data_IF_940799791343
#
_entry.id   IF_940799791343
#
_cell.length_a   1.000
_cell.length_b   1.000
_cell.length_c   1.000
_cell.angle_alpha   90.00
_cell.angle_beta   90.00
_cell.angle_gamma   90.00
#
_symmetry.space_group_name_H-M   'P 1'
#
loop_
_entity.id
_entity.type
_entity.pdbx_description
1 polymer ?
#
# COMPACT_ATOMS: atom_id res chain seq x y z
N UNK A 1 -1.71 32.80 -6.85
CA UNK A 1 -0.09 31.83 -6.90
C UNK A 1 -1.27 30.98 -6.69
N UNK A 2 -1.25 29.61 -8.06
CA UNK A 2 -1.93 28.40 -7.74
C UNK A 2 -1.23 26.98 -7.32
N UNK A 3 -1.40 26.48 -6.16
CA UNK A 3 -1.03 25.77 -5.63
C UNK A 3 -1.69 24.63 -6.18
N UNK A 4 -1.53 23.34 -6.14
CA UNK A 4 -1.57 21.97 -6.51
C UNK A 4 -1.35 21.12 -5.85
N UNK A 5 -2.60 20.04 -4.65
CA UNK A 5 -2.61 19.27 -4.25
C UNK A 5 -2.34 17.96 -4.63
N UNK A 6 -1.50 17.10 -4.43
CA UNK A 6 -1.01 15.91 -4.59
C UNK A 6 -1.71 14.56 -3.77
N UNK A 7 -2.60 13.85 -3.90
CA UNK A 7 -2.79 12.87 -2.96
C UNK A 7 -2.67 11.55 -3.17
N UNK A 8 -2.06 10.85 -2.73
CA UNK A 8 -1.72 9.07 -2.82
C UNK A 8 -2.93 8.51 -2.79
N UNK A 9 -3.06 7.34 -3.35
CA UNK A 9 -3.85 6.15 -3.36
C UNK A 9 -4.83 6.17 -2.43
N UNK A 10 -6.47 6.72 -2.90
CA UNK A 10 -6.97 6.41 -1.62
C UNK A 10 -7.89 5.38 -1.47
N UNK A 11 -7.70 4.14 -2.55
CA UNK A 11 -8.07 2.87 -1.92
C UNK A 11 -9.62 3.07 -1.15
N UNK A 12 -10.69 3.39 -1.89
CA UNK A 12 -11.87 3.50 -1.37
C UNK A 12 -12.59 2.10 -0.94
N UNK A 13 -12.95 1.78 0.30
CA UNK A 13 -13.16 0.19 0.50
C UNK A 13 -12.33 -0.56 1.08
N UNK A 14 -10.56 -0.08 1.33
CA UNK A 14 -9.73 -0.95 2.18
C UNK A 14 -9.68 -1.14 3.74
N UNK A 15 -9.33 -2.07 3.90
CA UNK A 15 -8.78 -1.88 5.95
C UNK A 15 -10.43 -2.67 6.33
N UNK A 16 -11.44 -2.83 5.68
CA UNK A 16 -13.07 -2.73 6.19
C UNK A 16 -12.85 -3.87 7.31
N UNK A 17 -11.94 -5.11 6.99
CA UNK A 17 -11.92 -5.94 8.08
C UNK A 17 -11.50 -5.80 9.40
N UNK A 18 -11.07 -4.53 9.00
CA UNK A 18 -10.63 -3.97 11.22
C UNK A 18 -11.44 -2.93 11.32
N UNK A 19 -12.19 -2.43 10.67
CA UNK A 19 -13.32 -1.64 10.93
C UNK A 19 -14.40 -2.12 11.89
N UNK A 20 -15.17 -1.58 11.97
CA UNK A 20 -16.86 -1.32 12.55
C UNK A 20 -17.95 -0.70 12.12
N UNK A 21 -19.17 -1.84 11.58
CA UNK A 21 -19.96 -0.78 11.54
C UNK A 21 -20.72 0.51 12.70
N UNK A 22 -20.51 1.49 11.92
CA UNK A 22 -21.06 2.89 12.81
C UNK A 22 -22.56 3.22 12.34
N UNK A 23 -22.98 2.90 13.96
CA UNK A 23 -24.64 2.90 14.09
C UNK A 23 -24.91 4.62 13.92
N UNK A 24 -26.28 4.52 12.78
CA UNK A 24 -26.66 6.18 12.38
C UNK A 24 -26.03 6.23 10.69
N UNK A 25 -24.82 5.81 10.41
CA UNK A 25 -23.94 6.20 8.83
C UNK A 25 -24.36 4.80 8.33
N UNK A 26 -24.69 3.74 8.94
CA UNK A 26 -24.54 2.00 8.11
C UNK A 26 -23.09 1.91 7.55
N UNK A 27 -22.17 2.40 7.95
CA UNK A 27 -21.14 2.53 6.75
C UNK A 27 -19.71 1.33 8.07
N UNK A 28 -19.00 1.03 7.44
CA UNK A 28 -17.96 0.92 7.65
C UNK A 28 -17.09 1.77 8.46
N UNK A 29 -16.87 1.75 9.64
CA UNK A 29 -15.46 3.09 9.94
C UNK A 29 -14.45 3.04 9.14
N UNK A 30 -13.44 2.35 8.65
CA UNK A 30 -13.05 2.67 7.78
C UNK A 30 -13.25 3.40 6.88
N UNK A 31 -14.28 3.62 5.92
CA UNK A 31 -15.22 4.10 4.79
C UNK A 31 -14.81 5.25 5.62
N UNK A 32 -15.61 5.61 6.83
CA UNK A 32 -15.96 6.77 7.10
C UNK A 32 -14.90 7.80 7.75
N UNK A 33 -13.87 6.75 8.00
CA UNK A 33 -12.32 7.24 7.70
C UNK A 33 -11.88 7.61 6.85
N UNK A 34 -12.15 7.25 5.78
CA UNK A 34 -11.52 7.83 4.37
C UNK A 34 -12.47 8.70 3.67
N UNK A 35 -13.62 8.97 4.24
CA UNK A 35 -14.10 10.13 3.52
C UNK A 35 -14.23 11.31 4.02
N UNK A 36 -13.48 11.28 5.33
CA UNK A 36 -13.49 12.26 6.23
C UNK A 36 -11.91 12.73 6.08
N UNK A 37 -10.76 12.15 5.50
CA UNK A 37 -9.68 12.23 4.55
C UNK A 37 -9.75 13.13 3.14
N UNK A 38 -11.24 12.42 2.45
CA UNK A 38 -11.10 13.43 1.26
C UNK A 38 -11.75 14.37 1.82
N UNK A 39 -12.71 14.99 2.48
CA UNK A 39 -12.68 16.13 2.63
C UNK A 39 -11.86 16.80 3.29
N UNK A 40 -10.80 16.58 4.58
CA UNK A 40 -9.86 17.10 4.95
C UNK A 40 -8.64 17.82 3.99
N UNK A 41 -8.73 16.88 2.89
CA UNK A 41 -8.27 16.95 1.59
C UNK A 41 -8.55 18.38 1.08
N UNK A 42 -9.79 18.12 0.81
CA UNK A 42 -10.65 19.24 -0.11
C UNK A 42 -10.11 20.81 1.05
N UNK A 43 -10.20 20.74 2.60
CA UNK A 43 -10.11 21.53 3.43
C UNK A 43 -8.55 22.20 2.94
N UNK A 44 -7.71 21.36 2.74
CA UNK A 44 -6.17 21.64 2.88
C UNK A 44 -6.45 22.54 1.38
N UNK A 45 -7.15 21.90 0.32
CA UNK A 45 -7.03 22.46 -1.13
C UNK A 45 -7.26 24.56 -0.81
N UNK A 46 -8.70 24.25 0.18
CA UNK A 46 -9.32 25.75 0.32
C UNK A 46 -8.37 26.58 1.08
N UNK A 47 -7.50 26.27 1.76
CA UNK A 47 -6.63 27.12 3.20
C UNK A 47 -5.31 27.35 2.40
N UNK A 48 -4.85 26.57 1.34
CA UNK A 48 -3.60 26.41 0.34
C UNK A 48 -4.01 27.66 -0.46
N UNK A 49 -5.56 27.91 -1.05
CA UNK A 49 -5.76 28.17 -1.99
C UNK A 49 -5.38 27.78 -3.62
N UNK A 50 -5.79 26.38 -3.04
CA UNK A 50 -5.20 25.47 -4.64
C UNK A 50 -6.67 25.25 -5.14
N UNK A 51 -6.70 25.31 -6.25
CA UNK A 51 -7.42 25.18 -7.99
C UNK A 51 -7.85 23.78 -8.13
N UNK A 52 -6.10 23.01 -7.77
CA UNK A 52 -6.33 21.85 -8.18
C UNK A 52 -6.32 20.49 -7.38
N UNK A 53 -6.41 19.44 -7.24
CA UNK A 53 -6.25 18.25 -6.60
C UNK A 53 -5.71 16.97 -7.71
N UNK A 54 -5.02 16.21 -7.55
CA UNK A 54 -4.16 15.25 -8.72
C UNK A 54 -3.99 13.96 -7.60
N UNK A 55 -4.83 13.27 -8.04
CA UNK A 55 -4.74 11.68 -7.56
C UNK A 55 -4.24 11.07 -8.13
N UNK A 56 -3.20 10.28 -7.59
CA UNK A 56 -2.33 9.32 -8.11
C UNK A 56 -2.58 8.26 -8.57
N UNK A 57 -4.06 7.82 -8.45
CA UNK A 57 -4.50 6.43 -8.75
C UNK A 57 -4.86 5.72 -7.74
N UNK A 58 -5.46 4.36 -8.27
CA UNK A 58 -6.31 3.68 -6.87
C UNK A 58 -7.20 4.00 -6.34
N UNK A 59 -8.15 5.13 -7.04
CA UNK A 59 -9.24 5.42 -6.17
C UNK A 59 -10.16 4.79 -5.02
N UNK A 60 -10.45 3.25 -6.17
CA UNK A 60 -11.39 2.39 -5.22
C UNK A 60 -9.95 0.82 -4.92
N UNK A 61 -10.60 0.05 -3.71
CA UNK A 61 -9.85 -0.93 -3.57
C UNK A 61 -9.93 -2.04 -4.60
N UNK A 62 -11.33 -2.14 -5.36
CA UNK A 62 -12.03 -3.35 -6.01
C UNK A 62 -12.33 -2.49 -6.99
N UNK A 63 -11.81 -2.91 -8.51
CA UNK A 63 -12.34 -2.39 -9.52
C UNK A 63 -14.01 -2.39 -9.99
N UNK A 64 -14.56 -3.43 -8.88
CA UNK A 64 -16.02 -3.63 -8.92
C UNK A 64 -16.16 -2.83 -7.45
N UNK A 65 -16.09 -1.61 -7.12
CA UNK A 65 -16.73 -0.90 -6.08
C UNK A 65 -18.34 -1.17 -5.94
N UNK A 66 -18.09 -1.25 -4.46
CA UNK A 66 -19.84 -1.10 -4.01
C UNK A 66 -20.55 0.12 -4.45
N UNK A 67 -21.87 0.16 -5.04
CA UNK A 67 -22.37 1.40 -5.89
C UNK A 67 -22.49 2.41 -4.61
N UNK A 68 -22.12 2.13 -3.28
CA UNK A 68 -22.44 3.28 -2.06
C UNK A 68 -21.06 3.61 -2.37
N UNK A 69 -19.77 3.18 -2.83
CA UNK A 69 -18.51 4.06 -2.68
C UNK A 69 -18.34 5.23 -3.90
N UNK A 70 -19.03 4.06 -4.98
CA UNK A 70 -18.82 5.22 -6.39
C UNK A 70 -20.04 6.52 -6.17
N UNK A 71 -21.12 5.86 -5.26
CA UNK A 71 -21.79 7.44 -5.12
C UNK A 71 -21.19 8.64 -4.06
N UNK A 72 -20.20 7.82 -3.02
CA UNK A 72 -19.63 8.53 -2.15
C UNK A 72 -18.97 9.90 -2.73
N UNK A 73 -17.92 8.88 -3.45
CA UNK A 73 -16.68 9.68 -4.42
C UNK A 73 -17.27 10.37 -5.44
N UNK A 74 -18.59 9.97 -6.12
CA UNK A 74 -18.81 11.12 -6.84
C UNK A 74 -19.66 12.58 -5.71
N UNK A 75 -20.01 12.47 -4.94
CA UNK A 75 -20.84 13.68 -4.29
C UNK A 75 -19.50 14.01 -3.47
N UNK A 76 -18.63 13.81 -3.22
CA UNK A 76 -17.36 14.32 -2.51
C UNK A 76 -16.61 15.02 -3.84
N UNK A 77 -16.35 14.70 -5.59
CA UNK A 77 -16.51 15.64 -6.61
C UNK A 77 -17.21 16.56 -6.91
N UNK A 78 -18.19 16.38 -6.72
CA UNK A 78 -19.48 17.46 -6.46
C UNK A 78 -18.98 18.82 -5.36
N UNK A 79 -18.90 18.25 -4.51
CA UNK A 79 -18.33 19.56 -3.50
C UNK A 79 -17.02 19.97 -3.63
N UNK A 80 -16.15 19.67 -4.51
CA UNK A 80 -15.31 20.07 -5.29
C UNK A 80 -15.60 20.83 -6.27
N UNK A 81 -16.17 20.81 -7.30
CA UNK A 81 -16.52 21.37 -8.38
C UNK A 81 -17.42 22.52 -7.39
N UNK A 82 -18.50 22.73 -6.53
CA UNK A 82 -18.85 23.80 -5.70
C UNK A 82 -17.86 24.86 -5.37
N UNK A 83 -16.64 24.15 -5.05
CA UNK A 83 -15.72 24.92 -4.22
C UNK A 83 -14.90 25.58 -5.53
N UNK A 84 -14.87 25.10 -6.77
CA UNK A 84 -13.95 25.68 -7.98
C UNK A 84 -12.59 24.99 -7.94
N UNK A 85 -12.92 23.70 -7.31
CA UNK A 85 -11.20 22.71 -7.15
C UNK A 85 -11.97 21.72 -8.16
N UNK A 86 -10.85 21.81 -9.48
CA UNK A 86 -10.39 20.55 -10.48
C UNK A 86 -9.85 19.56 -10.08
N UNK A 87 -10.31 18.10 -10.18
CA UNK A 87 -9.69 17.21 -9.68
C UNK A 87 -9.12 16.62 -10.74
N UNK A 88 -7.99 15.96 -10.76
CA UNK A 88 -7.44 15.07 -11.89
C UNK A 88 -7.10 13.79 -11.30
N UNK A 89 -7.48 12.74 -11.91
CA UNK A 89 -7.38 11.50 -11.46
C UNK A 89 -6.39 10.49 -12.56
N UNK A 90 -5.35 10.25 -12.31
CA UNK A 90 -5.09 8.92 -13.27
C UNK A 90 -5.44 7.14 -12.63
N UNK A 91 -5.42 6.67 -13.93
CA UNK A 91 -5.76 5.14 -13.35
C UNK A 91 -4.76 4.59 -12.90
N UNK A 92 -5.09 3.92 -11.42
CA UNK A 92 -3.93 3.14 -10.90
C UNK A 92 -4.45 1.49 -11.26
N UNK A 93 -4.08 0.66 -10.62
CA UNK A 93 -4.08 -0.85 -11.09
C UNK A 93 -5.76 -1.48 -10.70
N UNK A 94 -5.92 -1.28 -9.73
CA UNK A 94 -7.72 -1.38 -9.08
C UNK A 94 -8.10 -0.51 -9.40
N UNK A 95 -8.13 0.20 -9.99
CA UNK A 95 -9.08 0.93 -11.29
C UNK A 95 -9.37 0.66 -12.19
N UNK A 96 -9.17 -0.63 -12.43
CA UNK A 96 -8.66 -1.17 -13.68
C UNK A 96 -9.10 -2.63 -13.84
N UNK A 97 -10.64 -2.71 -14.48
CA UNK A 97 -11.45 -3.83 -14.48
C UNK A 97 -10.79 -4.91 -15.89
N UNK A 98 -9.91 -5.86 -15.72
CA UNK A 98 -9.44 -6.40 -16.86
C UNK A 98 -10.67 -7.64 -17.61
N UNK A 99 -11.03 -7.53 -18.25
CA UNK A 99 -12.87 -8.67 -18.24
C UNK A 99 -12.45 -8.46 -20.13
N UNK A 100 -12.07 -9.80 -20.31
CA UNK A 100 -11.80 -10.33 -22.11
C UNK A 100 -11.27 -9.25 -22.43
N UNK A 101 -11.52 -8.16 -23.63
CA UNK A 101 -10.76 -7.57 -24.53
C UNK A 101 -11.51 -5.77 -24.26
N UNK A 102 -12.40 -5.65 -23.22
CA UNK A 102 -13.08 -4.22 -22.83
C UNK A 102 -11.75 -4.21 -21.66
N UNK A 103 -11.15 -2.92 -21.45
CA UNK A 103 -10.41 -2.04 -20.12
C UNK A 103 -11.53 -1.56 -19.85
N UNK A 104 -12.25 -1.64 -19.12
CA UNK A 104 -13.38 -1.12 -18.29
C UNK A 104 -12.54 -0.31 -17.06
N UNK A 105 -13.23 0.77 -16.10
CA UNK A 105 -13.32 1.28 -15.26
C UNK A 105 -14.25 1.74 -14.35
N UNK A 106 -14.57 1.39 -12.67
CA UNK A 106 -15.63 1.98 -12.02
C UNK A 106 -15.42 3.68 -12.37
N UNK A 107 -14.04 4.18 -12.69
CA UNK A 107 -14.26 6.05 -13.20
C UNK A 107 -15.09 6.13 -14.13
N UNK A 108 -15.31 5.46 -14.91
CA UNK A 108 -16.03 5.62 -16.32
C UNK A 108 -17.10 5.80 -16.05
N UNK A 109 -17.70 5.96 -14.81
CA UNK A 109 -18.82 6.13 -14.74
C UNK A 109 -18.92 8.27 -14.46
N UNK A 110 -17.81 8.73 -14.22
CA UNK A 110 -17.84 10.16 -14.09
C UNK A 110 -17.70 10.87 -14.98
N UNK A 111 -17.28 10.41 -16.00
CA UNK A 111 -17.39 11.10 -17.79
C UNK A 111 -18.58 11.10 -18.05
N UNK A 112 -20.03 10.07 -17.13
CA UNK A 112 -21.69 10.31 -17.52
C UNK A 112 -22.29 10.98 -16.44
N UNK A 113 -20.93 11.74 -15.60
CA UNK A 113 -21.80 12.60 -14.56
C UNK A 113 -21.70 13.92 -15.20
N UNK A 114 -22.03 14.78 -15.22
CA UNK A 114 -22.31 16.05 -15.02
C UNK A 114 -21.32 17.20 -14.12
N UNK A 115 -19.83 16.52 -14.53
CA UNK A 115 -18.45 17.33 -13.65
C UNK A 115 -17.85 17.87 -14.72
N UNK A 116 -18.38 19.01 -14.75
CA UNK A 116 -16.75 19.93 -15.81
C UNK A 116 -15.09 20.05 -15.27
N UNK A 117 -15.56 19.83 -13.76
CA UNK A 117 -13.78 19.73 -12.85
C UNK A 117 -13.54 18.83 -12.85
N UNK A 118 -13.74 17.55 -13.18
CA UNK A 118 -13.16 16.06 -12.80
C UNK A 118 -12.58 15.86 -14.54
N UNK A 119 -11.42 15.79 -14.22
CA UNK A 119 -10.65 14.92 -15.68
C UNK A 119 -10.23 13.19 -15.23
N UNK A 120 -10.18 12.35 -15.76
CA UNK A 120 -9.65 10.94 -15.73
C UNK A 120 -8.72 10.83 -16.44
N UNK A 121 -7.60 10.52 -16.52
CA UNK A 121 -6.41 9.94 -17.54
C UNK A 121 -5.98 8.50 -17.26
N UNK A 122 -6.43 8.19 -18.81
CA UNK A 122 -6.14 6.54 -18.78
C UNK A 122 -4.87 6.43 -19.79
N UNK A 123 -4.48 7.62 -20.55
CA UNK A 123 -3.17 7.26 -21.30
C UNK A 123 -2.27 8.70 -21.01
N UNK A 124 -0.69 8.62 -21.45
CA UNK A 124 0.08 9.75 -21.01
C UNK A 124 -0.50 10.98 -21.21
N UNK A 125 -0.54 12.02 -20.83
CA UNK A 125 -1.32 13.18 -21.22
C UNK A 125 -0.79 14.05 -20.33
N UNK A 126 -0.49 15.19 -20.99
CA UNK A 126 0.10 16.38 -20.65
C UNK A 126 -0.98 17.74 -20.19
N UNK A 127 -0.61 18.62 -19.00
CA UNK A 127 -1.75 19.60 -18.58
C UNK A 127 -0.48 21.01 -18.29
N UNK A 128 -0.92 21.99 -18.63
CA UNK A 128 -0.49 23.14 -18.23
C UNK A 128 -1.16 24.09 -17.15
N UNK A 129 -0.46 24.20 -16.09
CA UNK A 129 -1.21 24.94 -14.74
C UNK A 129 -0.33 25.89 -14.13
N UNK A 130 -0.41 26.98 -14.96
CA UNK A 130 0.61 28.30 -14.65
C UNK A 130 2.14 27.73 -14.80
N UNK A 131 3.09 28.05 -14.76
CA UNK A 131 4.37 27.97 -15.11
C UNK A 131 4.78 26.35 -14.79
N UNK A 132 3.85 25.39 -14.63
CA UNK A 132 4.17 24.23 -14.31
C UNK A 132 3.46 23.11 -15.34
N UNK A 133 4.00 22.20 -15.87
CA UNK A 133 3.60 21.36 -16.95
C UNK A 133 3.52 19.57 -15.92
N UNK A 134 2.52 19.54 -15.90
CA UNK A 134 2.09 18.12 -15.29
C UNK A 134 1.59 17.01 -15.98
N UNK A 135 2.84 16.24 -16.58
CA UNK A 135 2.73 14.82 -17.34
C UNK A 135 1.84 13.75 -16.30
N UNK A 136 1.07 13.49 -16.96
CA UNK A 136 0.22 11.90 -16.20
C UNK A 136 0.52 10.60 -16.90
N UNK A 137 0.98 9.49 -16.09
CA UNK A 137 1.56 8.42 -16.36
C UNK A 137 0.76 7.36 -15.81
N UNK A 138 -0.22 7.43 -16.16
CA UNK A 138 -1.41 6.06 -15.71
C UNK A 138 -0.63 4.54 -15.40
N UNK A 139 -1.39 3.93 -14.67
CA UNK A 139 -0.63 2.16 -14.63
C UNK A 139 -0.98 1.26 -15.98
N UNK A 140 0.44 1.41 -16.14
CA UNK A 140 0.63 0.20 -17.27
C UNK A 140 1.22 -1.03 -16.74
N UNK A 141 0.92 -2.53 -17.04
CA UNK A 141 1.63 -3.71 -17.20
C UNK A 141 2.19 -4.25 -18.64
N UNK A 142 2.84 -5.12 -18.57
CA UNK A 142 3.20 -5.57 -19.87
C UNK A 142 2.50 -5.81 -20.60
N UNK A 143 1.00 -6.50 -20.15
CA UNK A 143 -0.19 -6.71 -20.90
C UNK A 143 -0.63 -5.42 -22.19
N UNK A 144 -0.34 -4.44 -21.64
CA UNK A 144 -0.88 -3.41 -22.20
C UNK A 144 -0.19 -2.88 -23.10
N UNK A 145 0.99 -3.02 -23.40
CA UNK A 145 2.14 -2.85 -24.70
C UNK A 145 1.62 -4.49 -26.00
N UNK A 146 1.19 -5.02 -25.49
CA UNK A 146 1.37 -6.66 -26.39
C UNK A 146 2.79 -6.91 -26.72
N UNK A 147 3.55 -6.71 -25.91
CA UNK A 147 4.86 -7.12 -25.60
C UNK A 147 5.58 -7.90 -25.04
N UNK A 148 6.61 -9.22 -25.01
CA UNK A 148 7.08 -10.39 -25.12
C UNK A 148 7.53 -9.88 -23.60
N UNK A 149 8.35 -9.21 -23.29
CA UNK A 149 9.24 -8.46 -22.16
C UNK A 149 9.02 -7.50 -21.53
N UNK A 150 9.18 -7.25 -20.20
CA UNK A 150 9.34 -5.82 -19.11
C UNK A 150 10.27 -4.94 -19.85
N UNK A 151 11.44 -5.44 -20.49
CA UNK A 151 12.46 -4.42 -21.18
C UNK A 151 11.72 -3.97 -21.99
N UNK A 152 11.19 -4.35 -22.89
CA UNK A 152 10.42 -3.90 -24.06
C UNK A 152 9.42 -2.89 -23.95
N UNK A 153 8.39 -3.35 -22.84
CA UNK A 153 7.36 -2.50 -22.42
C UNK A 153 7.62 -0.95 -21.39
N UNK A 154 8.51 -1.14 -20.98
CA UNK A 154 9.45 0.02 -20.34
C UNK A 154 10.14 1.24 -21.22
N UNK A 155 10.59 0.11 -22.42
CA UNK A 155 11.45 1.04 -23.36
C UNK A 155 9.96 2.13 -23.88
N UNK A 156 9.10 0.88 -24.97
CA UNK A 156 8.29 1.99 -25.05
C UNK A 156 7.37 2.85 -24.52
N UNK A 157 7.36 2.80 -22.59
CA UNK A 157 6.80 3.76 -21.74
C UNK A 157 7.84 4.80 -22.08
N UNK A 158 9.34 4.51 -22.04
CA UNK A 158 10.36 5.70 -22.32
C UNK A 158 10.05 6.53 -23.20
N UNK A 159 10.03 5.89 -24.18
CA UNK A 159 9.86 6.59 -25.07
C UNK A 159 8.43 7.63 -25.16
N UNK A 160 7.38 7.01 -24.44
CA UNK A 160 6.36 8.36 -24.76
C UNK A 160 6.49 8.76 -23.59
N UNK A 161 7.16 8.86 -22.68
CA UNK A 161 7.56 10.07 -21.48
C UNK A 161 8.61 11.10 -22.55
N UNK A 162 9.81 10.50 -23.43
CA UNK A 162 10.18 11.43 -24.18
C UNK A 162 9.68 12.50 -25.32
N UNK A 163 8.35 11.82 -25.63
CA UNK A 163 8.03 12.62 -26.68
C UNK A 163 7.04 13.82 -25.94
N UNK A 164 6.64 13.32 -25.16
CA UNK A 164 5.81 14.08 -24.03
C UNK A 164 6.58 15.34 -23.29
N UNK A 165 7.83 15.38 -23.13
CA UNK A 165 8.90 16.16 -22.45
C UNK A 165 9.46 16.81 -23.66
N UNK A 166 9.50 16.42 -25.38
CA UNK A 166 9.81 17.34 -26.18
C UNK A 166 8.71 18.64 -26.36
N UNK A 167 7.66 18.13 -25.66
CA UNK A 167 6.00 19.34 -26.53
C UNK A 167 6.03 20.29 -25.30
N UNK A 168 6.96 19.70 -23.72
CA UNK A 168 6.69 20.99 -22.82
C UNK A 168 7.61 22.10 -23.19
N UNK A 169 7.19 23.23 -23.04
CA UNK A 169 8.64 24.86 -23.16
C UNK A 169 9.55 24.87 -22.66
N UNK A 170 10.56 24.87 -22.79
CA UNK A 170 11.87 25.14 -21.26
C UNK A 170 11.90 25.76 -20.47
N UNK A 171 10.66 26.83 -20.82
CA UNK A 171 9.87 27.56 -19.21
C UNK A 171 9.31 27.28 -18.05
N UNK A 172 8.99 25.95 -18.55
CA UNK A 172 8.06 25.46 -17.55
C UNK A 172 8.39 24.05 -16.61
N UNK A 173 8.47 24.19 -15.47
CA UNK A 173 8.71 23.58 -14.60
C UNK A 173 8.31 21.94 -14.94
N UNK A 174 8.57 20.81 -14.77
CA UNK A 174 8.29 19.35 -15.51
C UNK A 174 7.83 18.75 -14.51
N UNK A 175 7.00 18.20 -14.24
CA UNK A 175 6.65 17.03 -13.08
C UNK A 175 5.94 16.07 -13.78
N UNK A 176 6.18 15.01 -13.40
CA UNK A 176 5.65 13.55 -13.53
C UNK A 176 4.83 13.56 -12.54
N UNK A 177 3.50 13.16 -12.33
CA UNK A 177 2.52 12.27 -11.77
C UNK A 177 2.10 10.80 -12.19
N UNK A 178 2.67 9.73 -11.79
CA UNK A 178 2.29 8.27 -12.26
C UNK A 178 1.70 7.19 -11.20
N UNK A 179 1.34 5.63 -11.84
CA UNK A 179 1.54 5.00 -10.73
C UNK A 179 1.83 3.80 -11.31
N UNK A 180 2.89 3.65 -10.77
CA UNK A 180 3.91 2.07 -11.09
C UNK A 180 5.26 2.35 -10.06
N UNK A 181 5.43 1.17 -9.63
CA UNK A 181 6.79 0.64 -8.62
C UNK A 181 8.04 1.53 -9.74
N UNK A 182 8.92 2.02 -8.42
CA UNK A 182 10.29 2.63 -8.89
C UNK A 182 11.16 1.34 -8.72
N UNK A 183 11.82 0.88 -9.73
CA UNK A 183 13.02 0.15 -8.88
C UNK A 183 13.61 0.33 -7.65
N UNK A 184 13.77 -0.22 -6.83
CA UNK A 184 14.25 -0.82 -5.32
C UNK A 184 12.95 -0.08 -4.30
N UNK A 185 11.96 0.78 -4.91
CA UNK A 185 10.68 0.26 -3.85
C UNK A 185 10.53 -0.51 -2.89
N UNK A 186 10.13 0.06 -1.57
CA UNK A 186 9.93 -1.30 -1.06
C UNK A 186 8.37 -1.52 -0.62
N UNK A 187 7.76 -2.43 -1.43
CA UNK A 187 6.22 -2.21 -1.25
C UNK A 187 5.79 -2.88 0.12
N UNK A 188 4.92 -2.60 0.97
CA UNK A 188 4.29 -2.94 2.38
C UNK A 188 3.06 -4.14 2.36
N UNK A 189 3.10 -5.15 2.78
CA UNK A 189 2.35 -6.05 2.68
C UNK A 189 2.18 -6.51 1.36
N UNK A 190 0.89 -6.98 0.95
CA UNK A 190 0.15 -7.69 -0.75
C UNK A 190 0.51 -6.68 -1.62
N UNK A 191 1.09 -5.57 -1.57
CA UNK A 191 0.53 -4.39 -2.59
C UNK A 191 0.92 -4.99 -4.45
N UNK A 192 1.88 -6.03 -4.11
CA UNK A 192 2.37 -6.65 -5.62
C UNK A 192 1.53 -8.06 -6.14
N UNK A 193 0.58 -8.05 -6.88
CA UNK A 193 -0.34 -8.96 -6.85
C UNK A 193 0.24 -9.43 -7.79
N UNK A 194 0.68 -9.50 -8.70
CA UNK A 194 1.21 -9.88 -10.03
C UNK A 194 2.90 -9.47 -10.44
N UNK A 195 3.46 -9.71 -9.99
CA UNK A 195 5.33 -9.92 -10.04
C UNK A 195 5.80 -10.06 -11.32
N UNK A 196 4.97 -10.93 -11.98
CA UNK A 196 5.52 -11.51 -13.49
C UNK A 196 5.09 -10.39 -14.57
N UNK A 197 4.16 -9.29 -14.55
CA UNK A 197 3.57 -8.98 -15.54
C UNK A 197 3.38 -7.10 -15.09
N UNK A 198 4.05 -6.98 -13.88
CA UNK A 198 4.77 -5.68 -13.03
C UNK A 198 5.87 -4.64 -13.72
N UNK A 199 5.85 -3.62 -14.01
CA UNK A 199 6.98 -3.00 -14.35
C UNK A 199 7.30 -1.90 -13.31
N UNK A 200 8.58 -1.93 -13.01
CA UNK A 200 9.17 -1.16 -12.48
C UNK A 200 10.18 -0.55 -12.73
N UNK A 201 10.21 0.94 -12.92
CA UNK A 201 10.70 1.78 -13.47
C UNK A 201 12.10 2.12 -12.81
N UNK A 202 13.16 1.93 -14.06
CA UNK A 202 14.12 2.37 -13.47
C UNK A 202 13.76 4.42 -13.63
N UNK A 203 15.37 4.13 -12.38
CA UNK A 203 15.32 5.62 -11.94
C UNK A 203 15.35 6.81 -13.45
N UNK A 204 16.47 6.39 -14.11
CA UNK A 204 17.16 6.95 -15.92
C UNK A 204 15.69 7.47 -16.39
N UNK A 205 14.33 6.41 -16.13
CA UNK A 205 13.49 7.04 -16.97
C UNK A 205 13.21 8.22 -17.30
N UNK A 206 13.27 8.57 -15.62
CA UNK A 206 12.49 9.92 -15.55
C UNK A 206 13.33 11.28 -15.79
N UNK A 207 14.48 10.94 -16.23
CA UNK A 207 15.31 11.85 -16.81
C UNK A 207 14.51 13.22 -17.57
N UNK A 208 14.85 14.24 -16.72
CA UNK A 208 13.98 15.54 -18.07
C UNK A 208 12.87 15.83 -16.95
N UNK A 209 12.56 15.39 -16.52
CA UNK A 209 11.50 16.03 -15.47
C UNK A 209 11.92 16.91 -13.95
N UNK A 210 11.48 17.47 -13.55
CA UNK A 210 12.52 18.36 -11.84
C UNK A 210 11.70 17.56 -11.15
N UNK A 211 10.54 17.00 -10.79
CA UNK A 211 9.66 15.86 -10.22
C UNK A 211 8.82 15.57 -10.72
N UNK A 212 9.05 14.12 -9.97
CA UNK A 212 8.06 12.71 -9.61
C UNK A 212 7.80 12.56 -8.54
N UNK A 213 6.46 12.06 -8.81
CA UNK A 213 5.38 11.97 -7.97
C UNK A 213 4.78 10.52 -8.71
N UNK A 214 5.06 9.67 -7.38
CA UNK A 214 4.47 8.12 -7.59
C UNK A 214 3.14 7.49 -7.10
N UNK A 215 2.12 6.99 -7.06
CA UNK A 215 1.12 6.18 -6.52
C UNK A 215 1.58 5.06 -6.38
N UNK A 216 0.84 4.04 -6.02
CA UNK A 216 1.52 2.33 -6.00
C UNK A 216 1.74 1.92 -4.85
N UNK A 217 2.83 2.35 -4.68
CA UNK A 217 3.65 1.76 -3.21
C UNK A 217 3.09 2.59 -2.19
N UNK A 218 2.09 2.20 -1.14
CA UNK A 218 1.63 2.75 0.05
C UNK A 218 2.43 3.01 0.86
N UNK A 219 3.87 3.08 0.91
CA UNK A 219 4.90 3.47 2.03
C UNK A 219 5.29 4.58 1.36
N UNK A 220 5.48 5.87 1.51
CA UNK A 220 5.82 7.26 1.21
C UNK A 220 7.56 7.31 1.45
N UNK A 221 8.18 7.06 0.52
CA UNK A 221 9.28 7.31 0.58
C UNK A 221 10.37 7.74 -0.82
N UNK A 222 11.54 8.53 -0.37
CA UNK A 222 11.97 9.30 -1.51
C UNK A 222 13.26 8.29 -1.92
N UNK A 223 13.55 8.14 -3.57
CA UNK A 223 14.25 7.22 -4.31
C UNK A 223 15.19 8.12 -4.29
N UNK A 224 15.08 9.23 -4.63
CA UNK A 224 15.88 10.60 -5.45
C UNK A 224 15.99 11.65 -4.97
N UNK A 225 16.62 12.47 -4.48
CA UNK A 225 16.10 14.14 -3.82
C UNK A 225 16.56 14.94 -4.71
N UNK A 226 17.70 14.78 -6.16
CA UNK A 226 17.72 15.41 -7.23
C UNK A 226 18.33 15.31 -8.01
N UNK A 227 17.34 15.17 -9.65
CA UNK A 227 15.56 15.27 -9.38
C UNK A 227 14.82 14.54 -8.28
N UNK A 228 13.90 15.18 -7.92
CA UNK A 228 13.01 14.80 -6.48
C UNK A 228 12.45 13.30 -7.25
N UNK A 229 12.69 12.34 -6.65
CA UNK A 229 12.08 11.26 -7.14
C UNK A 229 11.32 10.44 -5.79
N UNK A 230 10.16 10.28 -5.79
CA UNK A 230 9.48 9.86 -4.40
C UNK A 230 8.05 9.09 -4.63
N UNK A 231 7.93 8.39 -4.35
CA UNK A 231 6.55 7.61 -4.02
C UNK A 231 5.79 8.46 -2.74
N UNK A 232 4.80 8.84 -3.36
CA UNK A 232 4.03 9.94 -2.10
C UNK A 232 2.67 8.95 -0.84
N UNK A 233 2.76 7.64 -1.33
CA UNK A 233 2.43 6.03 -0.82
C UNK A 233 0.77 6.62 0.00
N UNK A 234 0.38 5.78 0.12
CA UNK A 234 -1.21 5.66 0.09
C UNK A 234 -1.72 6.75 1.09
N UNK A 235 -3.71 6.99 1.26
CA UNK A 235 -4.04 8.46 1.97
C UNK A 235 -4.03 7.48 2.99
N UNK A 236 -4.29 6.51 3.29
CA UNK A 236 -4.73 6.08 4.63
C UNK A 236 -4.26 4.83 4.60
N UNK A 237 -4.02 4.35 6.43
CA UNK A 237 -3.44 3.51 7.05
C UNK A 237 -4.05 2.40 6.75
N UNK A 238 -4.34 1.02 6.11
CA UNK A 238 -4.96 0.24 5.72
C UNK A 238 -5.07 -1.12 6.83
N UNK A 239 -3.71 -1.60 7.00
CA UNK A 239 -3.22 -2.65 8.10
C UNK A 239 -2.76 -2.48 8.50
N UNK A 240 -2.30 -3.39 9.66
CA UNK A 240 -0.84 -3.46 10.74
C UNK A 240 0.71 -3.55 10.39
N UNK A 241 0.63 -3.83 8.80
CA UNK A 241 1.92 -3.32 8.25
C UNK A 241 2.49 -2.11 8.40
N UNK A 242 1.68 -1.31 8.42
CA UNK A 242 1.87 0.35 7.74
C UNK A 242 1.66 1.24 9.13
N UNK A 243 1.56 0.45 10.50
CA UNK A 243 1.91 1.40 11.88
C UNK A 243 2.33 2.39 12.31
N UNK A 244 3.54 1.99 11.11
CA UNK A 244 4.95 3.10 11.65
C UNK A 244 4.83 4.18 10.31
N UNK A 245 3.98 4.20 9.26
CA UNK A 245 4.15 5.15 8.28
C UNK A 245 3.45 6.34 8.16
N UNK A 246 3.42 7.37 8.21
CA UNK A 246 3.03 8.88 8.33
C UNK A 246 2.58 9.48 6.79
N UNK A 247 1.23 9.16 6.62
CA UNK A 247 0.58 9.70 5.12
C UNK A 247 0.62 10.82 5.68
N UNK A 248 0.61 11.54 3.71
CA UNK A 248 0.74 12.71 3.71
C UNK A 248 -0.11 13.15 2.45
N UNK A 249 -0.35 14.27 2.56
CA UNK A 249 -0.04 15.11 0.72
C UNK A 249 0.56 15.79 0.64
N UNK A 250 1.20 15.98 -0.96
CA UNK A 250 2.08 17.13 -1.35
C UNK A 250 1.17 18.18 -1.59
N UNK A 251 1.53 19.64 -1.21
CA UNK A 251 1.72 20.74 -1.53
C UNK A 251 2.66 21.56 -2.64
N UNK A 252 2.35 21.78 -3.47
CA UNK A 252 3.46 22.39 -5.30
C UNK A 252 3.03 23.62 -5.40
N UNK A 253 3.75 24.69 -5.62
CA UNK A 253 3.31 25.45 -6.01
C UNK A 253 3.84 26.07 -7.24
N UNK A 254 2.78 25.69 -8.18
CA UNK A 254 3.27 25.88 -9.61
C UNK A 254 3.66 26.84 -10.34
N UNK A 255 4.01 28.24 -9.66
CA UNK A 255 5.14 29.43 -9.76
C UNK A 255 5.92 29.44 -9.62
N UNK A 256 6.36 28.53 -8.36
CA UNK A 256 8.15 28.67 -7.94
C UNK A 256 9.07 27.45 -7.97
N UNK A 257 7.98 26.26 -7.88
CA UNK A 257 8.18 24.82 -8.11
C UNK A 257 8.69 24.03 -6.78
N UNK A 258 8.34 25.21 -5.39
CA UNK A 258 8.40 24.41 -4.46
C UNK A 258 7.04 23.73 -3.57
N UNK A 259 7.89 23.11 -2.79
CA UNK A 259 6.63 21.88 -2.33
C UNK A 259 6.96 21.86 -1.00
N UNK A 260 5.54 21.58 0.05
CA UNK A 260 5.84 20.80 1.09
C UNK A 260 4.64 19.65 1.53
N UNK A 261 4.91 18.88 2.59
CA UNK A 261 3.66 17.95 2.88
C UNK A 261 3.21 18.42 4.36
N UNK A 262 1.65 18.01 4.53
CA UNK A 262 0.82 17.98 5.62
C UNK A 262 0.70 16.22 5.38
N UNK A 263 0.80 16.18 6.93
CA UNK A 263 0.43 15.21 7.64
C UNK A 263 -1.37 14.63 7.30
N UNK A 264 -1.89 14.14 6.55
CA UNK A 264 -3.45 13.52 7.05
C UNK A 264 -3.44 12.73 8.20
N UNK A 265 -4.51 13.19 8.57
CA UNK A 265 -4.84 13.27 10.21
C UNK A 265 -5.57 11.08 10.35
N UNK A 266 -4.84 10.84 9.59
CA UNK A 266 -5.39 9.02 9.85
C UNK A 266 -5.00 8.20 11.10
N UNK A 267 -6.10 7.42 11.63
CA UNK A 267 -6.58 6.97 12.36
C UNK A 267 -5.60 5.88 12.92
N UNK A 268 -4.85 6.28 14.00
CA UNK A 268 -4.07 5.08 14.59
C UNK A 268 -4.30 3.68 14.49
N UNK A 269 -3.45 2.97 14.14
CA UNK A 269 -3.35 1.37 13.69
C UNK A 269 -2.13 0.92 15.12
N UNK A 270 -2.48 0.79 15.88
CA UNK A 270 -1.60 0.11 17.27
C UNK A 270 -1.64 -1.91 17.33
N UNK A 271 -0.06 -2.09 16.89
CA UNK A 271 0.01 -3.86 17.25
C UNK A 271 0.75 -3.70 18.29
N UNK A 272 0.54 -4.14 19.51
CA UNK A 272 1.13 -4.56 20.17
C UNK A 272 1.55 -6.01 20.71
N UNK A 273 3.06 -6.26 21.19
CA UNK A 273 3.44 -7.84 21.19
C UNK A 273 4.32 -7.83 22.34
N UNK A 274 3.94 -9.16 22.97
CA UNK A 274 4.32 -8.77 24.23
C UNK A 274 4.68 -10.58 24.30
N UNK A 275 5.83 -10.64 24.89
CA UNK A 275 6.36 -12.43 25.48
C UNK A 275 6.53 -12.02 27.08
N UNK A 276 5.47 -13.33 27.16
CA UNK A 276 5.45 -13.54 28.88
C UNK A 276 6.40 -14.38 28.77
N UNK A 277 7.31 -14.02 30.33
CA UNK A 277 8.69 -14.67 30.64
C UNK A 277 7.62 -16.31 31.56
N UNK A 278 8.41 -17.06 31.12
CA UNK A 278 7.85 -18.66 31.49
C UNK A 278 8.01 -18.59 33.34
N UNK A 279 8.37 -17.40 34.50
CA UNK A 279 8.46 -17.88 35.47
C UNK A 279 6.78 -16.95 35.83
N UNK A 280 6.08 -16.43 35.29
CA UNK A 280 5.19 -15.62 35.23
C UNK A 280 3.72 -16.19 36.27
N UNK A 281 3.39 -15.78 37.51
CA UNK A 281 2.35 -16.40 37.76
C UNK A 281 0.85 -16.29 37.03
N UNK A 282 0.46 -14.88 36.91
CA UNK A 282 -0.60 -14.58 36.01
C UNK A 282 -0.13 -13.68 34.58
N UNK A 283 0.16 -14.34 33.65
CA UNK A 283 0.18 -13.83 32.61
C UNK A 283 -0.40 -12.85 31.94
N UNK A 284 -2.09 -12.94 32.81
CA UNK A 284 -3.29 -11.92 31.78
C UNK A 284 -2.67 -10.46 33.02
N UNK A 285 -2.37 -10.48 34.27
CA UNK A 285 -1.86 -9.45 34.98
C UNK A 285 -0.53 -8.86 34.15
N UNK A 286 0.38 -9.26 33.60
CA UNK A 286 1.51 -9.34 33.68
C UNK A 286 1.26 -8.87 31.94
N UNK A 287 0.17 -8.92 30.84
CA UNK A 287 0.01 -8.29 29.86
C UNK A 287 -0.77 -6.96 30.09
N UNK A 288 -1.31 -6.56 31.13
CA UNK A 288 -2.01 -5.41 31.45
C UNK A 288 -0.95 -4.55 31.80
N UNK A 289 0.02 -5.44 32.83
CA UNK A 289 1.15 -4.47 32.99
C UNK A 289 1.57 -3.80 31.79
N UNK A 290 2.28 -3.97 31.29
CA UNK A 290 2.91 -4.02 29.94
C UNK A 290 2.34 -3.13 28.66
N UNK A 291 0.83 -3.12 29.03
CA UNK A 291 -0.29 -2.46 27.97
C UNK A 291 -0.36 -0.57 28.50
N UNK A 292 0.11 -1.07 30.31
CA UNK A 292 -0.04 0.65 30.82
C UNK A 292 1.07 1.29 30.85
N UNK A 293 1.93 1.08 30.08
CA UNK A 293 3.02 1.46 29.82
C UNK A 293 3.40 2.46 28.33
N UNK A 294 1.90 1.85 27.60
CA UNK A 294 2.15 2.71 26.30
C UNK A 294 0.92 3.78 26.66
N UNK A 295 1.53 4.94 25.63
CA UNK A 295 1.31 6.52 26.26
C UNK A 295 -0.61 6.99 26.02
N UNK A 296 -1.66 6.06 24.97
CA UNK A 296 -2.65 5.77 24.68
C UNK A 296 -2.63 4.86 23.65
N UNK A 297 -4.26 4.54 24.12
CA UNK A 297 -4.81 4.14 23.48
C UNK A 297 -6.30 4.39 22.54
N UNK A 298 -6.50 5.69 22.96
CA UNK A 298 -7.73 6.75 22.79
C UNK A 298 -7.74 6.35 21.18
N UNK A 299 -9.23 6.09 20.46
CA UNK A 299 -10.04 6.56 18.93
C UNK A 299 -8.97 5.20 18.28
N UNK A 300 -7.88 4.49 18.79
CA UNK A 300 -7.10 4.01 17.97
C UNK A 300 -7.28 2.25 17.80
N UNK A 301 -7.13 1.61 16.63
CA UNK A 301 -7.73 0.19 16.35
C UNK A 301 -6.61 -0.89 16.90
N UNK A 302 -6.97 -1.48 17.55
CA UNK A 302 -6.00 -2.07 18.75
C UNK A 302 -5.36 -3.90 18.50
N UNK A 303 -4.54 -4.41 17.71
CA UNK A 303 -4.02 -5.83 17.90
C UNK A 303 -3.57 -6.28 18.70
N UNK A 304 -3.55 -7.04 19.65
CA UNK A 304 -2.64 -7.73 20.63
C UNK A 304 -2.28 -9.20 20.80
N UNK A 305 -0.79 -9.10 20.36
CA UNK A 305 -0.01 -10.51 20.18
C UNK A 305 0.69 -10.87 21.07
N UNK A 306 0.23 -12.32 22.05
CA UNK A 306 0.74 -12.33 23.02
C UNK A 306 1.11 -13.82 22.92
N UNK A 307 2.81 -13.74 23.27
CA UNK A 307 3.84 -14.62 22.96
C UNK A 307 4.07 -15.25 24.45
N UNK A 308 3.25 -16.87 25.03
CA UNK A 308 3.43 -17.08 26.20
C UNK A 308 4.67 -18.42 25.80
N UNK A 309 6.07 -17.70 26.70
CA UNK A 309 7.50 -18.46 26.59
C UNK A 309 7.15 -19.54 27.15
N UNK A 310 7.20 -20.44 27.74
CA UNK A 310 6.39 -21.90 28.47
C UNK A 310 4.93 -22.19 28.06
N UNK A 311 4.55 -23.50 27.68
CA UNK A 311 3.77 -24.50 27.01
C UNK A 311 2.37 -24.64 28.41
N UNK A 312 2.94 -24.40 30.05
CA UNK A 312 2.75 -24.44 30.83
C UNK A 312 1.67 -23.58 31.56
N UNK A 313 2.58 -22.55 30.72
CA UNK A 313 2.11 -20.81 31.26
C UNK A 313 0.23 -21.14 30.98
N UNK A 314 -0.84 -20.59 32.03
CA UNK A 314 -1.86 -20.35 31.55
C UNK A 314 -2.60 -19.20 30.42
N UNK A 315 -3.39 -19.26 29.58
CA UNK A 315 -3.70 -18.79 28.32
C UNK A 315 -4.40 -17.36 29.50
N UNK A 316 -3.76 -16.73 28.86
CA UNK A 316 -4.24 -15.02 28.87
C UNK A 316 -5.76 -14.98 28.90
N UNK A 317 -6.35 -14.06 30.21
CA UNK A 317 -8.22 -13.72 29.38
C UNK A 317 -8.30 -12.89 28.62
N UNK A 318 -8.44 -12.85 27.42
CA UNK A 318 -8.53 -12.35 26.22
C UNK A 318 -9.52 -10.96 26.87
N UNK A 319 -10.94 -11.66 27.65
CA UNK A 319 -11.70 -10.73 27.82
C UNK A 319 -11.46 -9.86 28.61
N UNK A 320 -10.64 -9.90 29.69
CA UNK A 320 -9.77 -8.85 30.46
C UNK A 320 -9.11 -7.75 30.01
N UNK A 321 -8.19 -8.14 28.95
CA UNK A 321 -7.79 -7.04 28.19
C UNK A 321 -8.46 -6.28 27.02
N UNK A 322 -9.45 -7.00 26.74
CA UNK A 322 -10.30 -6.06 25.59
C UNK A 322 -11.05 -4.90 26.45
N UNK A 323 -11.42 -5.76 27.50
CA UNK A 323 -12.33 -4.95 28.91
C UNK A 323 -11.39 -3.69 28.84
N UNK A 324 -10.12 -3.70 29.48
CA UNK A 324 -9.21 -2.58 29.59
C UNK A 324 -8.88 -1.77 28.98
N UNK A 325 -8.49 -2.13 27.02
CA UNK A 325 -8.16 -1.35 26.28
C UNK A 325 -9.43 -0.83 25.71
N UNK A 326 -10.65 -1.17 25.96
CA UNK A 326 -11.77 -0.39 25.75
C UNK A 326 -12.13 0.86 26.98
N UNK A 327 -11.87 0.32 28.33
CA UNK A 327 -12.04 1.68 28.86
C UNK A 327 -10.78 2.59 28.60
N UNK A 328 -9.67 2.43 27.67
CA UNK A 328 -8.64 3.19 28.07
C UNK A 328 -9.18 4.26 26.18
N UNK A 329 -9.95 3.61 26.01
CA UNK A 329 -10.62 4.98 24.72
C UNK A 329 -9.86 4.04 23.60
N UNK A 330 -9.62 2.66 23.38
CA UNK A 330 -9.94 2.38 21.99
C UNK A 330 -10.74 2.11 21.49
N UNK A 331 -10.70 2.61 20.13
CA UNK A 331 -11.76 2.61 18.98
C UNK A 331 -12.38 0.84 18.80
N UNK A 332 -11.34 -0.14 18.35
CA UNK A 332 -12.01 -1.13 17.95
C UNK A 332 -10.38 -1.81 18.47
N UNK A 333 -11.05 -3.07 18.76
CA UNK A 333 -9.79 -4.54 19.66
C UNK A 333 -10.17 -5.44 18.10
N UNK A 334 -9.52 -5.25 17.08
CA UNK A 334 -9.33 -6.52 15.66
C UNK A 334 -9.27 -8.01 16.56
N UNK A 335 -8.20 -7.84 17.42
CA UNK A 335 -7.42 -9.47 17.61
C UNK A 335 -7.13 -9.87 18.93
N UNK A 336 -6.75 -10.53 19.85
CA UNK A 336 -6.00 -10.75 21.13
C UNK A 336 -6.03 -12.19 20.42
N UNK A 337 -4.31 -12.15 19.82
CA UNK A 337 -3.58 -13.11 19.49
C UNK A 337 -2.81 -14.07 20.46
N UNK A 338 -2.94 -15.29 20.83
CA UNK A 338 -2.25 -15.70 21.85
C UNK A 338 -1.28 -17.12 21.03
N UNK A 339 -0.16 -17.14 21.43
CA UNK A 339 0.85 -18.25 21.03
C UNK A 339 1.86 -18.62 21.76
N UNK A 340 2.15 -20.11 22.29
CA UNK A 340 2.56 -20.47 23.28
C UNK A 340 4.00 -21.53 22.08
N UNK A 341 4.74 -20.97 22.51
CA UNK A 341 6.61 -21.30 22.34
C UNK A 341 6.43 -23.01 22.92
N UNK A 342 6.13 -23.41 22.22
CA UNK A 342 5.99 -25.34 22.15
C UNK A 342 8.29 -25.31 21.84
N UNK A 343 8.56 -25.41 23.09
CA UNK A 343 9.78 -26.14 23.28
C UNK A 343 9.60 -27.26 22.24
N UNK A 344 10.05 -27.35 21.18
CA UNK A 344 10.54 -28.35 20.50
C UNK A 344 11.97 -28.79 21.67
N UNK A 345 11.53 -30.24 22.26
CA UNK A 345 11.99 -30.88 23.34
C UNK A 345 13.41 -30.97 22.17
N UNK A 346 14.56 -30.54 22.34
CA UNK A 346 15.70 -31.15 21.93
C UNK A 346 15.83 -32.40 22.01
N UNK A 347 14.93 -33.49 21.71
CA UNK A 347 15.40 -34.91 21.77
C UNK A 347 17.02 -35.27 20.84
N UNK A 348 18.12 -35.32 22.37
CA UNK A 348 19.22 -35.50 21.60
C UNK A 348 20.02 -34.43 20.27
N UNK A 349 20.84 -33.94 21.16
CA UNK A 349 21.24 -32.21 20.68
C UNK A 349 23.45 -33.35 20.00
N UNK A 350 22.32 -34.28 18.68
CA UNK A 350 23.88 -34.40 17.79
C UNK A 350 23.62 -34.70 16.70
N UNK A 351 22.55 -33.31 15.94
CA UNK A 351 22.10 -33.45 14.84
C UNK A 351 22.04 -31.51 14.30
N UNK A 352 23.35 -30.65 15.07
CA UNK A 352 23.68 -29.92 14.16
C UNK A 352 23.23 -30.02 12.69
N UNK A 353 22.12 -28.68 12.04
CA UNK A 353 22.29 -28.99 10.67
C UNK A 353 23.06 -27.58 10.54
N UNK A 354 24.31 -27.97 10.01
CA UNK A 354 25.76 -27.78 9.65
C UNK A 354 24.90 -26.49 8.60
N UNK A 355 25.62 -25.16 8.69
CA UNK A 355 25.16 -24.24 7.48
C UNK A 355 25.88 -24.46 6.35
N UNK A 356 26.55 -25.80 6.28
CA UNK A 356 27.89 -26.09 5.31
C UNK A 356 27.29 -27.72 4.48
N UNK A 357 26.20 -27.57 4.84
CA UNK A 357 25.13 -29.14 4.22
C UNK A 357 24.97 -28.67 2.84
N UNK A 358 25.23 -29.22 1.42
CA UNK A 358 25.04 -29.20 0.63
C UNK A 358 22.91 -29.77 0.28
N UNK A 359 22.57 -28.54 -0.73
CA UNK A 359 21.13 -28.77 -0.92
C UNK A 359 20.90 -30.44 -0.72
N UNK A 360 21.46 -31.26 -1.79
CA UNK A 360 20.86 -32.74 -2.14
C UNK A 360 21.21 -33.53 -0.43
N UNK A 361 22.33 -33.07 0.14
CA UNK A 361 22.68 -33.44 1.62
C UNK A 361 21.11 -33.30 2.48
N UNK A 362 21.08 -32.16 2.75
CA UNK A 362 19.71 -31.55 3.58
C UNK A 362 17.97 -32.51 2.87
N UNK A 363 18.21 -32.58 1.72
CA UNK A 363 17.10 -33.39 1.21
C UNK A 363 17.29 -34.67 1.82
N UNK A 364 17.70 -35.45 1.56
CA UNK A 364 18.14 -36.47 1.81
C UNK A 364 17.95 -36.96 3.40
N UNK A 365 18.40 -36.55 4.38
CA UNK A 365 18.70 -35.79 5.40
C UNK A 365 16.79 -35.66 6.15
N UNK A 366 16.03 -34.76 5.54
CA UNK A 366 15.04 -34.69 5.67
C UNK A 366 13.95 -36.25 5.44
N UNK A 367 14.40 -35.98 4.23
CA UNK A 367 13.60 -37.30 3.64
C UNK A 367 13.35 -38.96 4.55
N UNK A 368 15.03 -39.45 5.24
CA UNK A 368 14.83 -40.48 5.93
C UNK A 368 14.13 -39.88 7.04
N UNK A 369 14.24 -38.55 7.73
CA UNK A 369 13.47 -38.74 9.10
C UNK A 369 12.27 -38.71 8.81
N UNK A 370 11.24 -37.90 7.92
CA UNK A 370 10.16 -37.73 8.17
C UNK A 370 9.44 -37.95 7.03
N UNK A 371 10.06 -38.87 5.91
CA UNK A 371 9.06 -39.57 4.94
C UNK A 371 9.17 -40.97 5.15
N UNK A 372 8.20 -41.59 4.76
CA UNK A 372 7.87 -42.94 4.75
C UNK A 372 8.64 -43.66 3.68
N UNK A 373 9.23 -44.63 4.22
CA UNK A 373 10.32 -45.74 3.32
C UNK A 373 10.01 -45.90 2.16
N UNK A 374 8.48 -45.94 1.84
CA UNK A 374 8.22 -46.23 0.06
C UNK A 374 7.95 -44.88 -0.23
N UNK A 375 8.08 -43.93 0.10
CA UNK A 375 7.57 -42.46 -0.45
C UNK A 375 9.22 -41.86 -0.57
N UNK A 376 9.99 -42.42 -0.14
CA UNK A 376 11.47 -41.79 0.52
C UNK A 376 12.41 -41.31 -1.28
N UNK A 377 11.66 -42.98 -2.22
CA UNK A 377 13.03 -42.42 -3.45
C UNK A 377 12.18 -41.43 -3.95
N UNK A 378 10.96 -41.35 -4.37
CA UNK A 378 9.86 -40.58 -5.53
C UNK A 378 9.88 -39.07 -4.57
N UNK A 379 10.03 -38.80 -3.28
CA UNK A 379 10.06 -37.52 -2.93
C UNK A 379 11.61 -37.29 -3.12
N UNK A 380 12.52 -37.74 -2.52
CA UNK A 380 13.78 -37.22 -3.10
C UNK A 380 14.56 -36.98 -4.77
N UNK A 381 14.10 -37.91 -5.91
CA UNK A 381 13.67 -37.46 -6.78
C UNK A 381 13.39 -35.99 -7.41
N UNK A 382 11.67 -36.11 -7.09
CA UNK A 382 11.18 -34.63 -7.08
C UNK A 382 11.78 -33.42 -6.57
N UNK A 383 12.73 -33.34 -5.16
CA UNK A 383 13.05 -32.18 -4.72
C UNK A 383 13.76 -31.98 -5.24
N UNK A 384 14.82 -32.93 -5.86
CA UNK A 384 16.14 -32.80 -6.90
C UNK A 384 15.90 -32.07 -7.90
N UNK A 385 15.33 -32.15 -8.25
CA UNK A 385 14.41 -31.91 -9.72
C UNK A 385 13.55 -30.35 -9.54
N UNK A 386 13.07 -29.78 -8.43
CA UNK A 386 12.89 -28.33 -8.01
C UNK A 386 13.96 -27.93 -8.28
N UNK A 387 15.01 -28.38 -7.03
CA UNK A 387 16.46 -27.74 -7.32
C UNK A 387 17.37 -27.31 -8.40
N UNK A 388 17.07 -28.49 -9.40
CA UNK A 388 17.78 -28.10 -10.79
C UNK A 388 17.20 -27.13 -11.63
N UNK A 389 15.61 -27.24 -11.16
CA UNK A 389 14.81 -26.14 -12.17
C UNK A 389 15.14 -24.74 -11.76
N UNK A 390 15.44 -24.39 -10.23
CA UNK A 390 15.34 -22.97 -9.63
C UNK A 390 17.09 -22.59 -10.00
N UNK A 391 17.96 -23.75 -10.39
CA UNK A 391 19.20 -23.48 -10.30
C UNK A 391 19.34 -22.94 -11.92
N UNK A 392 19.03 -23.67 -12.95
CA UNK A 392 18.91 -23.06 -14.08
C UNK A 392 18.02 -21.35 -14.36
N UNK A 393 16.94 -21.43 -14.12
CA UNK A 393 16.04 -19.81 -14.09
C UNK A 393 17.20 -19.44 -13.31
N UNK A 394 17.82 -19.51 -12.47
CA UNK A 394 18.59 -18.61 -11.67
C UNK A 394 20.21 -18.33 -12.49
N UNK A 395 20.03 -18.75 -13.86
CA UNK A 395 21.41 -18.56 -14.94
C UNK A 395 20.94 -18.16 -16.23
N UNK A 396 19.63 -17.64 -16.36
CA UNK A 396 18.98 -16.51 -17.03
C UNK A 396 19.18 -15.21 -17.16
#
# INVERSE_FOLDING_TARGET
MSNVILLGDPHLGKGTSIGKIVLGANLNSRIVDQINLLEWTLDRALEHHSEHIIITGDVFEDPKPHPSLLAIFVAWLKKCQVHGVNVHIILGNHDILRSGFVYASPLDVISEVDLDNVSVYRDIDTILIDRTAFTFMPYRDRKAFSVSSNAEAISLLRDSLVYELASIPVTYQKVLVGHLAIEGSIPVGDEIDDITNELFCPLDMFQGYNYTWMGHVHAPQVMQKSPHIAHIGSMDISNFSETDQKKHIVIFDCMTGQWDTEYLPTRALKKFSVVVPKDTEDPTEYVLEQLKQEKTWDKSIVRVEVSLAAPELKSVNKATIEKYLSSQGAFNITGITESKKISLIKKDSNNTIDTKMDVSTSIKTYADKYIEDKLRPAFTELAMEIVVLNKLEAKE
#
